data_IF_063683335766
#
_entry.id   IF_063683335766
#
_cell.length_a   1.000
_cell.length_b   1.000
_cell.length_c   1.000
_cell.angle_alpha   90.00
_cell.angle_beta   90.00
_cell.angle_gamma   90.00
#
_symmetry.space_group_name_H-M   'P 1'
#
loop_
_entity.id
_entity.type
_entity.pdbx_description
1 polymer ?
#
# COMPACT_ATOMS: atom_id res chain seq x y z
N UNK A 1 -18.64 -3.95 2.33
CA UNK A 1 -18.11 -2.24 1.85
C UNK A 1 -18.06 -1.25 2.14
N UNK A 2 -18.94 -1.42 3.38
CA UNK A 2 -19.80 -0.58 4.31
C UNK A 2 -18.13 0.35 5.08
N UNK A 3 -17.61 -0.82 5.42
CA UNK A 3 -16.02 -0.23 6.02
C UNK A 3 -15.63 0.57 5.53
N UNK A 4 -15.20 0.62 4.52
CA UNK A 4 -14.28 1.56 3.75
C UNK A 4 -14.74 3.11 3.28
N UNK A 5 -16.12 3.39 3.68
CA UNK A 5 -17.08 4.24 3.17
C UNK A 5 -16.80 4.93 5.35
N UNK A 6 -17.13 3.82 6.09
CA UNK A 6 -17.01 4.35 7.51
C UNK A 6 -15.44 4.68 7.92
N UNK A 7 -14.50 4.06 7.12
CA UNK A 7 -12.96 4.20 7.27
C UNK A 7 -12.49 5.42 6.81
N UNK A 8 -13.06 5.81 5.98
CA UNK A 8 -12.54 6.79 4.43
C UNK A 8 -11.82 7.70 4.71
N UNK A 9 -11.84 8.51 6.27
CA UNK A 9 -10.60 9.44 6.65
C UNK A 9 -9.32 8.90 7.17
N UNK A 10 -9.40 8.02 7.34
CA UNK A 10 -7.92 6.74 7.87
C UNK A 10 -7.47 6.30 6.63
N UNK A 11 -8.29 5.95 5.92
CA UNK A 11 -7.95 5.39 4.11
C UNK A 11 -7.00 6.34 3.32
N UNK A 12 -8.06 7.70 2.99
CA UNK A 12 -7.47 8.57 2.64
C UNK A 12 -5.74 9.29 2.87
N UNK A 13 -5.94 9.29 4.50
CA UNK A 13 -4.89 10.43 4.86
C UNK A 13 -3.74 8.65 4.55
N UNK A 14 -3.82 7.72 5.55
CA UNK A 14 -2.92 6.50 4.97
C UNK A 14 -2.41 6.95 3.37
N UNK A 15 -3.63 6.76 2.40
CA UNK A 15 -3.21 6.81 0.37
C UNK A 15 -2.25 7.84 0.53
N UNK A 16 -2.60 9.12 1.04
CA UNK A 16 -1.83 10.39 0.92
C UNK A 16 -0.12 10.46 1.43
N UNK A 17 -0.41 9.92 2.93
CA UNK A 17 1.29 10.01 3.41
C UNK A 17 1.91 8.97 2.30
N UNK A 18 1.19 7.45 1.84
CA UNK A 18 2.02 6.37 1.11
C UNK A 18 2.48 6.95 0.32
N UNK A 19 1.67 8.06 -0.69
CA UNK A 19 1.95 8.56 -1.86
C UNK A 19 3.28 9.17 -1.84
N UNK A 20 2.74 10.65 -0.39
CA UNK A 20 3.90 11.37 -0.24
C UNK A 20 5.38 10.24 -0.24
N UNK A 21 5.45 9.34 0.78
CA UNK A 21 6.76 8.55 0.53
C UNK A 21 6.93 7.86 -0.79
N UNK A 22 6.36 7.39 -1.46
CA UNK A 22 6.10 6.61 -2.47
C UNK A 22 6.82 7.94 -3.97
N UNK A 23 6.99 9.06 -3.76
CA UNK A 23 7.67 10.16 -4.25
C UNK A 23 8.90 10.62 -3.49
N UNK A 24 9.08 10.62 -2.58
CA UNK A 24 10.30 11.03 -1.88
C UNK A 24 10.93 10.08 -1.75
N UNK A 25 11.14 8.48 -1.97
CA UNK A 25 11.41 7.27 -2.55
C UNK A 25 12.31 7.64 -4.16
N UNK A 26 11.16 8.10 -4.84
CA UNK A 26 11.15 8.06 -5.86
C UNK A 26 11.76 9.47 -6.42
N UNK A 27 12.15 10.64 -5.76
CA UNK A 27 13.17 11.62 -6.20
C UNK A 27 14.37 11.37 -5.79
N UNK A 28 14.96 9.93 -5.44
CA UNK A 28 16.46 9.95 -5.80
C UNK A 28 16.37 9.15 -7.26
N UNK A 29 15.49 9.11 -8.09
CA UNK A 29 15.44 9.18 -9.15
C UNK A 29 14.56 9.68 -10.06
N UNK A 30 15.33 10.68 -11.31
CA UNK A 30 14.52 11.51 -12.23
C UNK A 30 13.84 11.04 -12.92
N UNK A 31 12.68 10.29 -12.92
CA UNK A 31 11.58 10.03 -13.30
C UNK A 31 10.30 11.26 -13.67
N UNK A 32 10.58 11.74 -14.91
CA UNK A 32 9.17 12.86 -14.73
C UNK A 32 7.62 11.76 -15.10
N UNK A 33 7.28 11.88 -14.01
CA UNK A 33 5.38 11.40 -14.01
C UNK A 33 4.62 12.29 -14.62
N UNK A 34 4.03 11.77 -15.80
CA UNK A 34 2.81 12.77 -16.12
C UNK A 34 1.59 13.12 -14.93
N UNK A 35 0.94 14.00 -15.04
CA UNK A 35 -0.31 14.45 -14.47
C UNK A 35 -0.71 13.04 -14.05
N UNK A 36 -1.27 12.73 -15.38
CA UNK A 36 -2.30 11.09 -15.73
C UNK A 36 -1.59 9.95 -14.70
N UNK A 37 -0.13 10.03 -14.83
CA UNK A 37 0.52 8.61 -14.64
C UNK A 37 0.43 9.12 -12.58
N UNK A 38 0.29 10.77 -12.01
CA UNK A 38 0.08 10.81 -10.92
C UNK A 38 -1.38 10.43 -10.07
N UNK A 39 -2.58 10.38 -10.97
CA UNK A 39 -3.42 10.27 -11.03
C UNK A 39 -3.62 8.83 -11.08
N UNK A 40 -3.20 8.24 -11.81
CA UNK A 40 -3.69 6.60 -11.93
C UNK A 40 -2.77 6.19 -11.19
N UNK A 41 -1.23 6.51 -9.98
CA UNK A 41 -0.73 5.91 -8.83
C UNK A 41 -1.39 6.31 -7.64
N UNK A 42 -2.33 7.65 -7.67
CA UNK A 42 -2.79 7.70 -6.52
C UNK A 42 -4.17 7.24 -6.34
N UNK A 43 -4.91 6.41 -7.34
CA UNK A 43 -6.33 5.71 -7.41
C UNK A 43 -5.65 4.23 -7.06
N UNK A 44 -4.70 3.87 -7.55
CA UNK A 44 -4.38 2.63 -7.54
C UNK A 44 -3.76 2.20 -6.01
N UNK A 45 -3.13 2.94 -5.43
CA UNK A 45 -2.42 3.14 -3.65
C UNK A 45 -3.72 3.68 -3.07
N UNK A 46 -4.61 4.23 -3.20
CA UNK A 46 -6.04 4.36 -2.61
C UNK A 46 -6.27 2.95 -2.93
N UNK A 47 -6.77 2.67 -3.52
CA UNK A 47 -7.51 1.24 -3.89
C UNK A 47 -6.39 0.36 -2.73
N UNK A 48 -5.24 0.02 -2.71
CA UNK A 48 -4.46 -1.17 -2.33
C UNK A 48 -4.67 -0.66 -0.88
N UNK A 49 -4.87 0.78 -0.51
CA UNK A 49 -4.87 0.99 1.32
C UNK A 49 -6.48 0.68 1.41
N UNK A 50 -7.26 0.74 0.82
CA UNK A 50 -8.47 -0.15 0.96
C UNK A 50 -8.58 -1.53 1.30
N UNK A 51 -7.72 -2.62 0.62
CA UNK A 51 -7.51 -3.78 0.70
C UNK A 51 -6.73 -4.20 2.33
N UNK A 52 -5.88 -3.50 2.05
CA UNK A 52 -4.95 -3.43 3.48
C UNK A 52 -5.95 -3.23 4.69
N UNK A 53 -7.03 -1.62 4.81
CA UNK A 53 -8.00 -1.57 5.79
C UNK A 53 -8.66 -2.60 6.70
N UNK A 54 -9.16 -3.39 4.85
CA UNK A 54 -10.13 -4.50 4.96
C UNK A 54 -9.80 -5.53 5.61
N UNK A 55 -8.05 -5.91 5.45
CA UNK A 55 -7.35 -6.94 6.10
C UNK A 55 -7.07 -6.64 7.21
N UNK A 56 -6.66 -5.18 7.40
CA UNK A 56 -6.57 -4.92 9.11
C UNK A 56 -8.12 -5.03 10.20
N UNK A 57 -8.91 -4.42 9.30
CA UNK A 57 -10.36 -4.59 10.18
C UNK A 57 -10.58 -6.07 10.56
N UNK A 58 -10.51 -7.31 9.38
CA UNK A 58 -11.38 -8.39 9.36
C UNK A 58 -10.25 -9.44 10.27
N UNK A 59 -9.00 -8.91 9.92
CA UNK A 59 -7.80 -10.37 10.78
C UNK A 59 -8.12 -10.54 12.16
N UNK A 60 -9.04 -11.77 12.29
CA UNK A 60 -8.71 -12.12 14.02
C UNK A 60 -7.60 -11.38 15.07
N UNK A 61 -8.10 -11.52 16.01
CA UNK A 61 -6.74 -10.76 16.80
C UNK A 61 -5.73 -12.24 17.27
N UNK A 62 -4.71 -12.35 16.40
CA UNK A 62 -3.74 -13.60 16.82
C UNK A 62 -2.74 -13.12 17.59
N UNK A 63 -2.87 -12.08 17.09
CA UNK A 63 -1.25 -11.34 17.79
C UNK A 63 -1.54 -9.50 17.89
N UNK A 64 -0.40 -9.18 18.56
CA UNK A 64 -0.33 -7.73 18.71
C UNK A 64 -0.87 -6.74 18.00
N UNK A 65 -1.91 -6.05 17.53
CA UNK A 65 -2.20 -4.73 16.86
C UNK A 65 -0.94 -4.44 15.73
N UNK A 66 0.24 -3.96 16.55
CA UNK A 66 1.68 -3.56 15.60
C UNK A 66 1.62 -4.35 14.25
N UNK A 67 1.53 -6.19 15.16
CA UNK A 67 2.22 -7.18 14.74
C UNK A 67 1.47 -7.51 13.59
N UNK A 68 0.27 -7.59 13.86
CA UNK A 68 -1.07 -7.53 12.83
C UNK A 68 -0.87 -6.90 11.61
N UNK A 69 -0.78 -5.50 11.91
CA UNK A 69 -1.03 -4.18 10.94
C UNK A 69 0.28 -4.38 9.83
N UNK A 70 1.74 -4.92 10.28
CA UNK A 70 2.56 -4.46 9.63
C UNK A 70 2.58 -6.06 8.85
N UNK A 71 2.42 -6.61 9.46
CA UNK A 71 2.57 -7.95 9.04
C UNK A 71 1.16 -8.81 8.08
N UNK A 72 0.44 -7.79 8.07
CA UNK A 72 -0.86 -8.12 6.97
C UNK A 72 0.17 -7.00 5.84
N UNK A 73 0.62 -5.92 6.13
CA UNK A 73 1.55 -5.51 4.41
C UNK A 73 2.30 -6.09 4.02
N UNK A 74 3.12 -6.63 4.80
CA UNK A 74 4.57 -7.92 4.14
C UNK A 74 3.87 -9.00 3.20
N UNK A 75 2.87 -10.02 4.10
CA UNK A 75 2.15 -10.45 3.96
C UNK A 75 1.60 -10.68 2.25
N UNK A 76 0.80 -9.21 2.33
CA UNK A 76 -0.13 -8.99 1.04
C UNK A 76 1.46 -8.41 -0.05
N UNK A 77 2.12 -7.86 0.07
CA UNK A 77 3.34 -7.24 -0.36
C UNK A 77 4.29 -8.61 -0.74
N UNK A 78 4.31 -9.17 -0.61
CA UNK A 78 5.08 -10.43 -0.49
C UNK A 78 4.20 -11.50 -1.76
N UNK A 79 2.49 -11.37 -1.42
CA UNK A 79 2.43 -12.64 -1.78
C UNK A 79 1.17 -11.95 -2.88
N UNK A 80 1.33 -10.77 -3.08
CA UNK A 80 0.76 -10.11 -4.10
C UNK A 80 1.43 -9.10 -5.12
N UNK A 81 2.22 -8.02 -4.51
CA UNK A 81 2.61 -6.90 -5.13
C UNK A 81 3.74 -7.55 -5.77
N UNK A 82 4.77 -8.45 -5.04
CA UNK A 82 6.14 -8.88 -5.73
C UNK A 82 5.88 -9.80 -6.69
N UNK A 83 4.79 -10.72 -7.10
CA UNK A 83 4.84 -11.67 -7.97
C UNK A 83 4.23 -10.96 -9.29
N UNK A 84 3.07 -10.37 -9.15
CA UNK A 84 2.49 -9.18 -10.18
C UNK A 84 3.56 -8.71 -10.61
N UNK A 85 4.27 -7.50 -9.44
CA UNK A 85 5.11 -6.55 -10.73
C UNK A 85 6.56 -7.46 -11.35
N UNK A 86 7.09 -8.74 -10.66
CA UNK A 86 8.35 -9.19 -11.55
C UNK A 86 7.42 -9.74 -12.61
N UNK A 87 6.28 -10.65 -12.38
CA UNK A 87 5.97 -11.63 -13.27
C UNK A 87 5.65 -10.56 -14.64
N UNK A 88 5.04 -9.22 -14.59
CA UNK A 88 4.61 -8.21 -15.80
C UNK A 88 5.80 -7.86 -16.07
N UNK A 89 6.76 -7.67 -15.18
CA UNK A 89 8.13 -6.57 -15.49
C UNK A 89 9.04 -7.77 -16.56
N UNK A 90 9.42 -9.24 -16.00
CA UNK A 90 9.94 -10.12 -16.59
C UNK A 90 9.16 -10.51 -18.11
N UNK A 91 8.16 -10.47 -18.52
CA UNK A 91 7.58 -10.19 -19.56
C UNK A 91 7.46 -8.98 -20.68
N UNK A 92 7.96 -7.41 -20.03
CA UNK A 92 8.55 -6.92 -20.61
C UNK A 92 10.29 -6.20 -20.74
N UNK A 93 11.06 -7.34 -20.51
CA UNK A 93 12.45 -6.94 -20.28
C UNK A 93 12.90 -6.14 -19.22
N UNK A 94 12.26 -5.73 -17.99
CA UNK A 94 12.78 -5.20 -17.32
C UNK A 94 13.42 -5.56 -16.25
N UNK A 95 15.34 -4.67 -16.58
CA UNK A 95 16.01 -5.22 -15.70
C UNK A 95 16.02 -5.19 -14.28
N UNK A 96 16.02 -6.46 -13.79
CA UNK A 96 16.24 -7.45 -11.92
C UNK A 96 16.30 -6.36 -10.99
N UNK A 97 17.39 -4.97 -11.02
CA UNK A 97 17.69 -4.40 -10.12
C UNK A 97 16.40 -3.85 -10.44
N UNK A 98 16.03 -2.88 -11.43
CA UNK A 98 14.74 -2.39 -11.49
C UNK A 98 13.45 -2.34 -10.33
N UNK A 99 12.93 -3.74 -10.98
CA UNK A 99 11.82 -4.34 -10.49
C UNK A 99 12.36 -4.79 -9.30
N UNK A 100 13.50 -4.84 -8.43
CA UNK A 100 13.72 -5.40 -6.89
C UNK A 100 13.37 -3.75 -6.40
N UNK A 101 13.80 -2.34 -7.30
CA UNK A 101 14.02 -1.41 -6.07
C UNK A 101 12.10 -0.94 -6.53
N UNK A 102 11.39 -1.39 -7.34
CA UNK A 102 10.13 -0.73 -7.47
C UNK A 102 9.09 -1.78 -6.27
N UNK A 103 9.79 -3.22 -6.48
CA UNK A 103 9.32 -3.90 -5.25
C UNK A 103 9.72 -3.31 -3.91
N UNK A 104 10.40 -3.14 -3.43
CA UNK A 104 11.27 -1.99 -1.83
C UNK A 104 10.17 -0.91 -1.83
N UNK A 105 10.18 -0.03 -2.80
CA UNK A 105 9.57 0.71 -3.24
C UNK A 105 7.44 0.72 -2.53
N UNK A 106 7.23 -0.34 -3.17
CA UNK A 106 5.67 -0.88 -2.82
C UNK A 106 5.58 -0.80 -1.18
N UNK A 107 7.15 -1.77 -0.67
CA UNK A 107 6.63 -2.21 0.97
C UNK A 107 7.28 -1.15 1.38
N UNK A 108 7.84 -0.39 1.53
CA UNK A 108 7.77 1.25 2.27
C UNK A 108 6.59 2.06 1.85
N UNK A 109 5.81 1.61 0.80
CA UNK A 109 4.45 2.81 1.10
C UNK A 109 3.41 1.41 1.30
N UNK A 110 2.98 0.84 1.58
CA UNK A 110 2.45 -0.05 2.24
C UNK A 110 2.51 -0.23 4.01
N UNK A 111 4.44 -0.29 4.27
CA UNK A 111 4.53 0.28 5.68
C UNK A 111 3.86 1.19 6.26
N UNK A 112 3.99 2.10 5.49
CA UNK A 112 3.51 4.08 5.95
C UNK A 112 2.02 3.62 5.94
N UNK A 113 1.20 3.09 5.05
CA UNK A 113 -0.20 3.01 4.67
C UNK A 113 -0.93 2.17 6.15
N UNK A 114 -0.05 0.76 6.52
CA UNK A 114 -0.47 0.30 7.81
C UNK A 114 -0.17 0.74 8.99
N UNK A 115 1.10 1.56 9.75
CA UNK A 115 1.17 2.08 10.22
C UNK A 115 0.48 3.78 10.69
N UNK A 116 -0.07 4.57 9.27
CA UNK A 116 -0.88 5.29 9.40
C UNK A 116 -2.16 4.98 9.97
N UNK A 117 -3.25 3.80 8.88
CA UNK A 117 -4.31 2.91 9.30
C UNK A 117 -4.18 2.68 10.61
N UNK A 118 -3.27 2.43 11.58
CA UNK A 118 -2.56 1.77 13.16
C UNK A 118 -2.81 2.47 14.23
N UNK A 119 -2.30 3.94 13.49
CA UNK A 119 -2.14 5.17 14.25
C UNK A 119 -3.44 5.79 14.25
N UNK A 120 -4.05 5.73 13.59
CA UNK A 120 -5.56 6.94 12.99
C UNK A 120 -6.64 5.86 13.92
N UNK A 121 -6.67 4.40 13.55
CA UNK A 121 -7.38 3.48 14.12
C UNK A 121 -8.11 3.20 12.73
N UNK A 122 -9.71 1.93 13.23
CA UNK A 122 -10.52 1.72 12.67
C UNK A 122 -11.73 1.04 13.16
N UNK A 123 -12.87 1.62 12.58
CA UNK A 123 -13.66 1.28 13.14
C UNK A 123 -14.13 -0.18 12.31
N UNK A 124 -14.25 -1.23 13.12
CA UNK A 124 -14.75 -2.48 12.72
C UNK A 124 -16.51 -1.93 12.21
N UNK A 125 -16.86 -3.28 11.37
CA UNK A 125 -18.12 -2.91 10.85
C UNK A 125 -19.36 -3.52 11.81
N UNK A 126 -20.05 -2.04 11.69
CA UNK A 126 -21.38 -1.91 12.63
C UNK A 126 -22.35 -2.54 12.06
N UNK A 127 -23.46 -3.82 12.23
CA UNK A 127 -23.95 -4.63 11.61
C UNK A 127 -24.53 -3.98 9.94
#
# INVERSE_FOLDING_TARGET
MIYIVQNLLPILVASLLGLIAGLVVQRLRPAKLTPGQLVVAAVAQTWLCCILAGALILAPPEAGRWTMSLGSAVVIWIGFVVPTTVVGYAARGVPGRATAVDCAQWLVTMLVQATTLTLIGLTPPTS
#
